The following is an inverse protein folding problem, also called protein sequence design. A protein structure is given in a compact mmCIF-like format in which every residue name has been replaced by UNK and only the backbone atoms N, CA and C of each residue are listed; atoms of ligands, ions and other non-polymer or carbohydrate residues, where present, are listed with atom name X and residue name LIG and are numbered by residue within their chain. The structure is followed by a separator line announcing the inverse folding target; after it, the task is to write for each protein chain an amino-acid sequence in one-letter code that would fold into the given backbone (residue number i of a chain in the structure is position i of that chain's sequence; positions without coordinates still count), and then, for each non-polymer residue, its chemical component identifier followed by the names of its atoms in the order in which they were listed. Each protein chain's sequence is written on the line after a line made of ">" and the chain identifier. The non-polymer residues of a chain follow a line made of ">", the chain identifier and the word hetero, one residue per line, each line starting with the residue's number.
data_IF_712625702735
#
_entry.id   IF_712625702735
#
_cell.length_a   1.000
_cell.length_b   1.000
_cell.length_c   1.000
_cell.angle_alpha   90.00
_cell.angle_beta   90.00
_cell.angle_gamma   90.00
#
_symmetry.space_group_name_H-M   'P 1'
#
loop_
_entity.id
_entity.type
_entity.pdbx_description
1 polymer ?
#
# COMPACT_ATOMS: atom_id res chain seq x y z
N UNK A 1 -10.43 9.77 10.60
CA UNK A 1 -9.61 9.16 11.75
C UNK A 1 -8.64 8.53 11.08
N UNK A 2 -8.73 8.78 9.82
CA UNK A 2 -7.62 8.51 8.82
C UNK A 2 -6.48 9.37 8.58
N UNK A 3 -7.30 10.66 8.68
CA UNK A 3 -6.20 11.35 8.46
C UNK A 3 -5.00 11.87 8.98
N UNK A 4 -5.53 11.49 10.59
CA UNK A 4 -4.16 11.60 11.51
C UNK A 4 -3.23 10.49 11.21
N UNK A 5 -3.40 9.55 11.20
CA UNK A 5 -2.33 8.60 10.52
C UNK A 5 -1.38 8.47 9.59
N UNK A 6 -2.76 9.39 8.25
CA UNK A 6 -1.90 9.84 7.18
C UNK A 6 -0.56 11.20 7.47
N UNK A 7 -1.14 12.18 7.73
CA UNK A 7 -0.64 13.10 8.28
C UNK A 7 0.50 13.05 9.07
N UNK A 8 0.41 11.93 10.39
CA UNK A 8 1.81 11.59 11.17
C UNK A 8 3.13 10.83 9.85
N UNK A 9 2.76 10.06 9.64
CA UNK A 9 2.71 9.15 8.20
C UNK A 9 4.10 10.43 7.51
N UNK A 10 3.42 11.27 6.56
CA UNK A 10 3.90 12.27 6.08
C UNK A 10 5.21 12.82 6.95
N UNK A 11 4.49 13.52 8.15
CA UNK A 11 5.42 14.42 8.65
C UNK A 11 7.06 13.07 9.08
N UNK A 12 6.81 12.06 9.23
CA UNK A 12 7.59 10.78 9.04
C UNK A 12 8.51 10.56 7.41
N UNK A 13 8.10 10.83 6.86
CA UNK A 13 8.78 10.42 5.00
C UNK A 13 9.69 11.82 5.05
N UNK A 14 9.14 13.05 5.31
CA UNK A 14 9.68 14.20 5.18
C UNK A 14 11.43 13.86 5.54
N UNK A 15 11.28 13.23 6.86
CA UNK A 15 12.75 13.17 7.86
C UNK A 15 13.46 11.59 7.06
N UNK A 16 13.01 11.15 6.07
CA UNK A 16 13.56 9.89 5.58
C UNK A 16 13.83 10.17 3.80
N UNK A 17 14.29 9.07 2.90
CA UNK A 17 14.82 8.90 1.72
C UNK A 17 13.11 7.90 1.09
N UNK A 18 12.28 7.62 1.76
CA UNK A 18 11.16 6.76 1.39
C UNK A 18 10.20 6.80 0.41
N UNK A 19 10.25 6.48 -0.40
CA UNK A 19 8.71 6.95 -1.08
C UNK A 19 7.76 6.42 -0.77
N UNK A 20 6.91 7.20 -0.82
CA UNK A 20 4.93 6.39 -0.02
C UNK A 20 4.51 6.32 -1.81
N UNK A 21 3.85 5.12 -1.86
CA UNK A 21 2.62 4.66 -2.50
C UNK A 21 1.53 4.34 -2.04
N UNK A 22 0.61 5.08 -2.50
CA UNK A 22 -0.99 4.57 -2.00
C UNK A 22 -1.84 3.93 -2.68
N UNK A 23 -2.05 3.04 -2.33
CA UNK A 23 -2.57 1.44 -3.35
C UNK A 23 -4.14 1.66 -2.70
N UNK A 24 -5.42 1.73 -3.63
CA UNK A 24 -6.60 1.39 -2.90
C UNK A 24 -6.67 0.05 -3.76
N UNK A 25 -6.99 -1.00 -3.11
CA UNK A 25 -7.40 -2.14 -3.52
C UNK A 25 -8.08 -2.88 -4.60
N UNK A 26 -9.16 -1.74 -4.19
CA UNK A 26 -10.60 -1.95 -5.33
C UNK A 26 -10.49 -1.15 -6.33
N UNK A 27 -9.81 0.02 -6.55
CA UNK A 27 -10.13 1.02 -7.59
C UNK A 27 -8.61 1.46 -8.60
N UNK A 28 -7.59 0.71 -8.10
CA UNK A 28 -5.99 0.23 -8.62
C UNK A 28 -6.14 -0.53 -10.01
N UNK A 29 -6.29 0.04 -11.08
CA UNK A 29 -6.50 -0.96 -12.43
C UNK A 29 -5.57 -2.26 -12.45
N UNK A 30 -4.28 -1.94 -11.81
CA UNK A 30 -3.22 -3.40 -12.13
C UNK A 30 -3.28 -4.01 -10.48
N UNK A 31 -4.21 -3.83 -9.64
CA UNK A 31 -4.35 -4.62 -8.84
C UNK A 31 -5.71 -5.31 -8.81
N UNK A 32 -6.60 -4.58 -9.43
CA UNK A 32 -7.89 -5.30 -10.27
C UNK A 32 -7.53 -6.38 -11.07
N UNK A 33 -6.35 -5.87 -11.99
CA UNK A 33 -6.20 -6.65 -13.56
C UNK A 33 -5.65 -8.04 -12.94
N UNK A 34 -4.20 -7.70 -11.85
CA UNK A 34 -3.84 -9.23 -10.85
C UNK A 34 -4.31 -9.89 -10.35
N UNK A 35 -5.06 -9.27 -9.09
CA UNK A 35 -5.22 -9.06 -7.66
C UNK A 35 -7.22 -9.79 -7.61
N UNK A 36 -7.80 -9.16 -8.11
CA UNK A 36 -9.20 -9.90 -8.30
C UNK A 36 -9.54 -10.95 -7.91
N UNK A 37 -9.24 -12.00 -8.47
CA UNK A 37 -9.16 -13.21 -7.52
C UNK A 37 -9.71 -13.59 -6.04
N UNK A 38 -8.94 -12.63 -5.65
CA UNK A 38 -8.69 -12.49 -3.93
C UNK A 38 -10.03 -11.67 -3.65
N UNK A 39 -10.70 -12.42 -2.88
CA UNK A 39 -12.07 -11.90 -2.33
C UNK A 39 -11.70 -11.20 -0.79
N UNK A 40 -11.07 -12.43 -0.31
CA UNK A 40 -10.76 -11.46 1.59
C UNK A 40 -9.90 -10.45 0.70
N UNK A 41 -9.37 -9.45 2.22
CA UNK A 41 -8.61 -7.79 1.46
C UNK A 41 -7.41 -8.08 2.11
N UNK A 42 -7.47 -9.34 3.04
CA UNK A 42 -6.24 -9.62 3.57
C UNK A 42 -5.33 -9.95 2.05
N UNK A 43 -5.51 -11.52 1.63
CA UNK A 43 -4.76 -11.99 0.80
C UNK A 43 -4.64 -10.95 -0.48
N UNK A 44 -5.58 -10.06 -1.16
CA UNK A 44 -5.51 -8.97 -1.50
C UNK A 44 -4.34 -8.02 -0.99
N UNK A 45 -4.22 -7.39 -0.40
CA UNK A 45 -3.17 -6.83 0.38
C UNK A 45 -1.80 -7.69 0.15
N UNK A 46 -1.96 -8.80 0.44
CA UNK A 46 -0.43 -9.30 -0.07
C UNK A 46 -0.14 -9.66 -1.52
N UNK A 47 -0.95 -9.80 -2.27
CA UNK A 47 -1.08 -10.02 -3.64
C UNK A 47 -0.42 -8.43 -4.26
N UNK A 48 -1.37 -7.60 -3.91
CA UNK A 48 -0.92 -6.06 -4.25
C UNK A 48 0.83 -6.02 -4.19
N UNK A 49 1.12 -5.90 -2.32
CA UNK A 49 2.22 -6.40 -2.33
C UNK A 49 3.43 -6.93 -2.70
N UNK A 50 3.05 -8.19 -3.67
CA UNK A 50 3.81 -8.32 -4.49
C UNK A 50 3.91 -7.94 -5.97
N UNK A 51 3.30 -6.99 -6.10
CA UNK A 51 3.44 -6.39 -7.15
C UNK A 51 4.56 -4.99 -7.53
N UNK A 52 4.11 -4.39 -6.20
CA UNK A 52 4.87 -3.38 -6.07
C UNK A 52 6.30 -3.84 -5.59
N UNK A 53 6.62 -5.18 -4.65
CA UNK A 53 7.91 -5.51 -4.41
C UNK A 53 8.91 -5.93 -5.78
N UNK A 54 8.17 -6.15 -6.72
CA UNK A 54 9.22 -6.31 -8.43
C UNK A 54 9.70 -5.28 -8.88
N UNK A 55 9.41 -3.83 -7.90
CA UNK A 55 10.00 -2.81 -7.95
C UNK A 55 10.89 -2.12 -7.32
N UNK A 56 11.22 -2.64 -6.11
CA UNK A 56 11.86 -2.00 -5.31
C UNK A 56 12.69 -3.55 -4.31
N UNK A 57 13.74 -2.99 -4.25
CA UNK A 57 14.44 -3.88 -3.04
C UNK A 57 13.77 -4.62 -1.93
N UNK A 58 12.76 -3.25 -0.98
CA UNK A 58 12.07 -4.10 0.02
C UNK A 58 10.68 -3.21 -0.12
N UNK A 59 9.94 -3.24 1.33
CA UNK A 59 8.83 -2.35 1.37
C UNK A 59 8.03 -2.64 2.76
N UNK A 60 7.48 -1.84 3.20
CA UNK A 60 6.84 -1.70 4.30
C UNK A 60 5.36 -1.63 3.81
N UNK A 61 4.23 -2.27 4.28
CA UNK A 61 3.10 -2.05 4.16
C UNK A 61 2.65 -1.64 5.21
N UNK A 62 1.72 -0.69 5.13
CA UNK A 62 1.01 -0.14 6.08
C UNK A 62 -0.45 -0.34 6.04
N UNK A 63 -1.16 -0.54 7.23
CA UNK A 63 -2.75 -0.11 6.31
C UNK A 63 -3.20 1.55 7.46
N UNK A 64 -4.52 1.84 6.28
CA UNK A 64 -4.89 3.18 6.05
C UNK A 64 -5.04 4.20 7.63
N UNK A 65 -5.05 3.04 8.54
CA UNK A 65 -5.64 3.18 9.86
C UNK A 65 -4.59 3.39 10.87
N UNK A 66 -3.36 3.17 10.67
CA UNK A 66 -2.30 2.89 11.14
C UNK A 66 -1.47 3.96 11.71
#
# INVERSE_FOLDING_TARGET
>A
MYDIAQQSLQCYLKSTDYTLITVDLDNNPVVQRKCSKHKSVYYKKHCAAGLFLSQTDWLLVLDADT
#
